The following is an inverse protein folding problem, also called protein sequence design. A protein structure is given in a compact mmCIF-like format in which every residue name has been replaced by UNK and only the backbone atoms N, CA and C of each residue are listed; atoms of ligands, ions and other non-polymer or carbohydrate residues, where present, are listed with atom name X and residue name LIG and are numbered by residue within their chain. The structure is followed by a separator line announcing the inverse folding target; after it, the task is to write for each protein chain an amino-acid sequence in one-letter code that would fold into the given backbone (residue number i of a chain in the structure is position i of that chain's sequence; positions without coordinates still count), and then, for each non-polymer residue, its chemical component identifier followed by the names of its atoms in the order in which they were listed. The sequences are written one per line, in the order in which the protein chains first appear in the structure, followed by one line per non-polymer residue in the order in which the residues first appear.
data_IF_026096313799
#
_entry.id   IF_026096313799
#
_cell.length_a   1.000
_cell.length_b   1.000
_cell.length_c   1.000
_cell.angle_alpha   90.00
_cell.angle_beta   90.00
_cell.angle_gamma   90.00
#
_symmetry.space_group_name_H-M   'P 1'
#
loop_
_entity.id
_entity.type
_entity.pdbx_description
1 polymer ?
#
# COMPACT_ATOMS: atom_id res chain seq x y z
N UNK A 1 35.93 26.96 -45.99
CA UNK A 1 35.28 25.96 -45.59
C UNK A 1 34.96 24.62 -45.85
N UNK A 2 35.84 23.33 -45.66
CA UNK A 2 35.61 22.36 -46.29
C UNK A 2 34.38 21.10 -45.98
N UNK A 3 32.98 20.99 -46.69
CA UNK A 3 32.57 20.20 -45.89
C UNK A 3 33.02 18.55 -45.86
N UNK A 4 33.08 18.11 -44.98
CA UNK A 4 33.50 16.45 -44.59
C UNK A 4 32.30 15.67 -44.99
N UNK A 5 32.40 14.88 -46.21
CA UNK A 5 31.50 14.27 -46.51
C UNK A 5 31.76 12.72 -45.95
N UNK A 6 31.14 12.08 -44.62
CA UNK A 6 31.34 10.69 -44.17
C UNK A 6 31.42 10.10 -44.99
N UNK A 7 31.36 9.43 -46.06
CA UNK A 7 30.96 8.16 -46.60
C UNK A 7 31.09 7.03 -45.71
N UNK A 8 29.63 6.75 -45.21
CA UNK A 8 29.80 6.13 -44.70
C UNK A 8 29.21 4.22 -45.67
N UNK A 9 30.30 3.50 -45.63
CA UNK A 9 31.15 2.09 -46.26
C UNK A 9 30.47 0.96 -45.42
N UNK A 10 28.80 0.68 -45.49
CA UNK A 10 28.52 -0.73 -44.72
C UNK A 10 28.65 -1.81 -46.22
N UNK A 11 28.79 -2.51 -45.93
CA UNK A 11 29.31 -3.83 -46.90
C UNK A 11 27.88 -4.41 -46.55
N UNK A 12 27.02 -4.94 -47.89
CA UNK A 12 25.79 -5.30 -46.90
C UNK A 12 25.82 -6.78 -46.66
N UNK A 13 26.80 -7.68 -47.05
CA UNK A 13 27.04 -8.54 -45.81
C UNK A 13 27.13 -8.40 -44.44
N UNK A 14 27.47 -7.01 -43.89
CA UNK A 14 27.83 -6.73 -42.48
C UNK A 14 25.89 -6.03 -41.85
N UNK A 15 25.40 -5.52 -43.04
CA UNK A 15 24.27 -5.03 -42.26
C UNK A 15 23.21 -5.98 -42.57
N UNK A 16 23.21 -7.04 -43.21
CA UNK A 16 22.46 -8.69 -43.09
C UNK A 16 22.85 -9.03 -41.72
N UNK A 17 24.12 -9.41 -41.32
CA UNK A 17 24.26 -9.75 -40.05
C UNK A 17 23.66 -9.01 -39.01
N UNK A 18 23.92 -7.96 -38.94
CA UNK A 18 23.26 -7.40 -37.97
C UNK A 18 22.20 -7.23 -37.68
N UNK A 19 21.18 -6.83 -39.19
CA UNK A 19 19.40 -7.56 -38.91
C UNK A 19 19.11 -8.30 -38.70
N UNK A 20 19.82 -9.58 -39.02
CA UNK A 20 19.38 -10.95 -38.03
C UNK A 20 20.08 -11.23 -36.91
N UNK A 21 20.69 -10.42 -36.64
CA UNK A 21 20.62 -10.01 -35.49
C UNK A 21 20.39 -9.91 -34.08
N UNK A 22 19.78 -8.35 -34.27
CA UNK A 22 18.11 -7.45 -33.86
C UNK A 22 17.32 -8.17 -34.02
N UNK A 23 16.67 -9.00 -35.22
CA UNK A 23 15.84 -9.93 -35.13
C UNK A 23 15.51 -10.99 -34.56
N UNK A 24 16.91 -11.51 -33.75
CA UNK A 24 17.17 -12.75 -32.93
C UNK A 24 16.98 -12.65 -31.71
N UNK A 25 17.71 -11.16 -31.34
CA UNK A 25 17.32 -10.24 -29.96
C UNK A 25 15.98 -9.90 -30.10
N UNK A 26 14.80 -10.17 -30.63
CA UNK A 26 13.54 -9.17 -30.82
C UNK A 26 12.50 -10.32 -30.43
N UNK A 27 12.72 -11.67 -30.95
CA UNK A 27 12.42 -12.99 -30.58
C UNK A 27 11.88 -13.63 -29.52
N UNK A 28 12.53 -13.36 -28.39
CA UNK A 28 12.59 -14.16 -27.46
C UNK A 28 11.01 -13.45 -26.56
N UNK A 29 10.32 -11.99 -26.72
CA UNK A 29 9.75 -11.98 -25.48
C UNK A 29 8.23 -12.67 -25.90
N UNK A 30 8.07 -13.60 -24.73
CA UNK A 30 6.59 -14.24 -24.59
C UNK A 30 5.98 -13.01 -23.55
N UNK A 31 5.06 -12.40 -24.42
CA UNK A 31 3.94 -11.52 -23.51
C UNK A 31 3.16 -11.99 -22.78
N UNK A 32 3.21 -12.28 -21.78
CA UNK A 32 2.29 -13.22 -20.43
C UNK A 32 1.44 -11.84 -21.42
N UNK A 33 0.21 -12.27 -21.57
CA UNK A 33 -1.51 -11.49 -21.51
C UNK A 33 -2.27 -11.86 -20.05
N UNK A 34 -1.55 -11.05 -19.19
CA UNK A 34 -2.48 -11.04 -17.76
C UNK A 34 -3.86 -10.80 -18.29
N UNK A 35 -4.78 -11.14 -18.72
CA UNK A 35 -6.55 -10.55 -18.68
C UNK A 35 -6.80 -10.26 -17.67
N UNK A 36 -6.38 -8.43 -17.06
CA UNK A 36 -6.93 -7.77 -15.90
C UNK A 36 -7.99 -7.23 -16.60
N UNK A 37 -9.37 -7.37 -15.87
CA UNK A 37 -10.18 -6.99 -15.85
C UNK A 37 -10.53 -5.45 -15.63
N UNK A 38 -10.70 -4.63 -17.01
CA UNK A 38 -10.64 -2.69 -17.18
C UNK A 38 -11.36 -2.53 -15.60
N UNK A 39 -10.88 -1.66 -15.39
CA UNK A 39 -11.58 -0.59 -13.78
C UNK A 39 -12.23 0.18 -14.58
N UNK A 40 -13.60 0.13 -14.97
CA UNK A 40 -14.39 0.56 -15.06
C UNK A 40 -14.75 2.05 -14.11
N UNK A 41 -14.19 2.67 -14.11
CA UNK A 41 -14.51 4.21 -13.89
C UNK A 41 -16.02 5.09 -14.19
N UNK A 42 -17.02 5.06 -13.32
CA UNK A 42 -18.46 5.52 -14.11
C UNK A 42 -18.31 7.19 -13.39
N UNK A 43 -17.70 7.27 -12.53
CA UNK A 43 -17.83 8.76 -11.73
C UNK A 43 -16.46 9.45 -12.10
N UNK A 44 -16.78 10.93 -11.98
CA UNK A 44 -15.82 11.61 -12.59
C UNK A 44 -15.60 12.42 -10.93
N UNK A 45 -14.62 12.33 -10.15
CA UNK A 45 -14.25 13.07 -8.70
C UNK A 45 -14.15 14.47 -9.01
N UNK A 46 -14.64 15.26 -8.27
CA UNK A 46 -14.13 16.88 -8.01
C UNK A 46 -13.56 16.48 -6.53
N UNK A 47 -12.00 16.04 -6.80
CA UNK A 47 -11.13 16.21 -5.59
C UNK A 47 -10.86 17.54 -5.02
N UNK A 48 -11.44 17.88 -3.72
CA UNK A 48 -11.05 18.86 -2.92
C UNK A 48 -10.32 18.66 -1.95
N UNK A 49 -9.00 18.89 -0.93
CA UNK A 49 -8.21 18.80 0.11
C UNK A 49 -8.67 19.62 1.77
N UNK A 50 -8.34 19.08 2.42
CA UNK A 50 -7.99 19.79 4.28
C UNK A 50 -6.50 19.23 4.67
N UNK A 51 -6.29 20.06 5.09
CA UNK A 51 -4.50 20.00 6.02
C UNK A 51 -4.76 20.20 7.44
N UNK A 52 -4.07 19.08 7.66
CA UNK A 52 -4.07 19.12 9.36
C UNK A 52 -2.38 19.39 9.57
N UNK A 53 -1.95 18.84 10.75
CA UNK A 53 0.10 19.17 11.19
C UNK A 53 0.49 18.11 10.27
N UNK A 54 0.30 16.76 9.73
CA UNK A 54 1.14 15.66 9.37
C UNK A 54 0.29 15.34 8.39
N UNK A 55 -1.09 15.74 7.98
CA UNK A 55 -1.37 15.05 6.77
C UNK A 55 -2.19 15.66 5.88
N UNK A 56 -2.45 15.60 4.27
CA UNK A 56 -3.07 15.81 3.69
C UNK A 56 -4.47 14.96 3.03
N UNK A 57 -5.44 15.76 3.50
CA UNK A 57 -6.87 14.74 3.20
C UNK A 57 -7.67 15.08 2.33
N UNK A 58 -7.42 14.05 0.94
CA UNK A 58 -8.18 14.07 -0.47
C UNK A 58 -9.62 13.49 -0.13
N UNK A 59 -10.36 14.36 -0.22
CA UNK A 59 -11.75 13.94 -0.14
C UNK A 59 -12.57 14.21 -1.76
N UNK A 60 -13.75 13.90 -2.18
CA UNK A 60 -14.61 14.15 -3.54
C UNK A 60 -15.72 14.75 -2.99
N UNK A 61 -16.37 15.76 -3.47
CA UNK A 61 -17.52 16.42 -2.96
C UNK A 61 -18.58 15.83 -2.11
N UNK A 62 -19.02 16.17 -1.29
CA UNK A 62 -20.01 15.28 -0.39
C UNK A 62 -19.21 15.10 1.14
N UNK A 63 -17.57 14.95 0.98
CA UNK A 63 -17.10 14.18 1.72
C UNK A 63 -16.32 14.97 2.74
N UNK A 64 -16.83 16.12 2.90
CA UNK A 64 -16.36 17.49 3.78
C UNK A 64 -16.38 17.27 5.51
N UNK A 65 -17.31 16.28 6.01
CA UNK A 65 -17.47 15.56 7.36
C UNK A 65 -16.65 14.37 7.74
N UNK A 66 -16.49 13.50 6.76
CA UNK A 66 -15.93 12.36 6.67
C UNK A 66 -14.18 12.27 6.27
N UNK A 67 -14.14 14.12 5.74
CA UNK A 67 -12.31 14.29 5.39
C UNK A 67 -11.71 14.52 7.30
N UNK A 68 -13.01 15.89 7.39
CA UNK A 68 -12.74 16.33 8.89
C UNK A 68 -12.43 15.31 10.34
N UNK A 69 -13.50 14.02 10.15
CA UNK A 69 -13.11 12.88 11.02
C UNK A 69 -11.93 12.61 10.47
N UNK A 70 -11.32 12.00 9.86
CA UNK A 70 -10.55 11.29 9.00
C UNK A 70 -9.36 12.18 9.74
N UNK A 71 -8.92 13.71 9.47
CA UNK A 71 -8.03 14.45 9.64
C UNK A 71 -7.32 14.31 11.63
N UNK A 72 -8.82 13.92 12.20
CA UNK A 72 -8.63 14.27 13.37
C UNK A 72 -8.21 12.49 13.58
N UNK A 73 -9.03 11.68 13.56
CA UNK A 73 -8.48 10.31 13.46
C UNK A 73 -6.78 10.11 13.35
N UNK A 74 -6.78 10.39 11.58
CA UNK A 74 -5.15 10.32 11.46
C UNK A 74 -4.23 10.75 12.28
N UNK A 75 -4.38 12.06 12.80
CA UNK A 75 -3.68 12.76 14.25
C UNK A 75 -3.62 12.28 15.92
N UNK A 76 -4.83 11.88 16.03
CA UNK A 76 -4.81 10.77 17.23
C UNK A 76 -4.18 9.76 16.79
N UNK A 77 -3.94 8.67 16.19
CA UNK A 77 -3.56 7.51 15.44
C UNK A 77 -2.37 8.06 15.72
N UNK A 78 -1.62 8.73 14.90
CA UNK A 78 0.02 9.24 15.09
C UNK A 78 0.02 10.02 16.52
N UNK A 79 -0.24 10.33 16.98
CA UNK A 79 0.36 10.38 18.78
C UNK A 79 -0.12 9.08 19.25
N UNK A 80 -0.25 7.57 19.22
CA UNK A 80 -0.74 6.58 19.73
C UNK A 80 0.40 5.96 19.33
N UNK A 81 1.20 5.80 17.79
CA UNK A 81 1.99 5.53 16.82
C UNK A 81 3.53 6.08 17.67
N UNK A 82 3.15 7.45 17.53
CA UNK A 82 4.51 8.07 18.08
C UNK A 82 4.85 7.61 19.83
N UNK A 83 4.24 7.65 20.70
CA UNK A 83 4.21 7.52 22.01
C UNK A 83 4.75 6.05 22.09
N UNK A 84 4.20 4.75 21.34
CA UNK A 84 4.36 3.61 21.64
C UNK A 84 5.61 2.78 20.65
N UNK A 85 6.21 3.48 19.86
CA UNK A 85 7.05 3.10 19.04
C UNK A 85 8.20 4.42 18.99
N UNK A 86 8.25 5.12 19.15
CA UNK A 86 9.35 7.01 19.74
C UNK A 86 9.67 7.03 18.12
N UNK A 87 9.11 6.89 17.19
CA UNK A 87 9.67 7.65 15.84
C UNK A 87 8.39 8.28 15.87
N UNK A 88 9.05 9.89 15.31
CA UNK A 88 8.25 11.20 14.28
C UNK A 88 8.31 11.05 12.72
N UNK A 89 6.99 10.89 12.24
CA UNK A 89 7.33 11.15 10.68
C UNK A 89 7.55 12.36 10.53
N UNK A 90 8.42 11.99 9.05
CA UNK A 90 9.19 13.51 8.58
C UNK A 90 8.32 13.96 7.60
N UNK A 91 7.40 13.25 6.85
CA UNK A 91 6.70 13.80 5.63
C UNK A 91 5.55 13.65 6.13
N UNK A 92 4.64 15.00 5.34
CA UNK A 92 3.41 14.47 5.40
C UNK A 92 2.68 13.24 5.04
N UNK A 93 1.75 13.06 5.39
CA UNK A 93 1.13 11.56 4.53
C UNK A 93 0.03 12.02 4.04
N UNK A 94 -0.58 11.88 2.49
CA UNK A 94 -1.56 11.80 1.80
C UNK A 94 -2.16 11.14 2.59
N UNK A 95 -3.62 11.43 2.34
CA UNK A 95 -4.81 10.38 2.99
C UNK A 95 -6.07 10.14 1.95
N UNK A 96 -6.20 9.47 1.10
CA UNK A 96 -7.33 9.50 0.57
C UNK A 96 -8.82 8.84 0.61
N UNK A 97 -9.72 9.63 0.47
CA UNK A 97 -11.06 9.51 1.28
C UNK A 97 -12.03 9.39 0.18
N UNK A 98 -12.36 8.27 0.35
CA UNK A 98 -14.07 7.70 -0.55
C UNK A 98 -15.06 7.91 0.50
N UNK A 99 -16.39 8.25 -0.68
CA UNK A 99 -17.20 8.47 0.26
C UNK A 99 -18.32 7.07 0.62
N UNK A 100 -17.55 6.65 -0.20
CA UNK A 100 -18.63 4.59 -0.03
C UNK A 100 -17.02 3.84 -0.58
N UNK A 101 -17.11 2.42 -0.67
CA UNK A 101 -16.71 1.22 -0.83
C UNK A 101 -16.93 1.15 -2.47
N UNK A 102 -18.33 1.43 -2.81
CA UNK A 102 -18.13 1.47 -4.56
C UNK A 102 -17.53 2.43 -4.97
N UNK A 103 -17.35 3.59 -4.50
CA UNK A 103 -15.86 4.79 -4.98
C UNK A 103 -14.42 4.43 -4.89
N UNK A 104 -14.37 3.83 -3.71
CA UNK A 104 -12.87 2.81 -3.70
C UNK A 104 -12.23 2.00 -4.49
N UNK A 105 -13.51 0.89 -5.11
CA UNK A 105 -13.04 0.31 -6.33
C UNK A 105 -12.72 0.53 -7.57
N UNK A 106 -13.33 1.51 -7.40
CA UNK A 106 -13.05 2.59 -8.86
C UNK A 106 -11.94 3.72 -8.93
N UNK A 107 -11.02 2.93 -7.67
CA UNK A 107 -9.80 3.61 -7.85
C UNK A 107 -8.97 3.62 -8.56
N UNK A 108 -8.53 4.92 -9.14
CA UNK A 108 -7.27 4.79 -10.35
C UNK A 108 -5.50 5.17 -9.10
N UNK A 109 -5.87 5.52 -7.94
CA UNK A 109 -4.83 5.73 -7.10
C UNK A 109 -3.70 4.50 -6.51
N UNK A 110 -4.36 3.21 -7.06
CA UNK A 110 -3.47 2.32 -6.62
C UNK A 110 -3.55 1.62 -7.97
N UNK A 111 -1.96 0.97 -8.15
CA UNK A 111 -1.86 -0.01 -9.35
C UNK A 111 -1.73 -1.45 -8.91
N UNK A 112 -2.56 -1.79 -8.06
CA UNK A 112 -3.04 -3.05 -7.62
C UNK A 112 -4.62 -3.01 -7.17
N UNK A 113 -4.84 -4.43 -8.48
CA UNK A 113 -6.23 -5.01 -8.06
C UNK A 113 -6.34 -4.96 -6.69
N UNK A 114 -7.36 -3.90 -6.19
CA UNK A 114 -8.41 -4.56 -4.82
C UNK A 114 -8.88 -5.47 -4.86
N UNK A 115 -8.86 -6.86 -4.05
CA UNK A 115 -9.59 -8.24 -4.15
C UNK A 115 -10.83 -7.18 -3.14
N UNK A 116 -11.85 -7.76 -3.52
CA UNK A 116 -13.48 -7.33 -2.37
C UNK A 116 -12.77 -7.80 -0.93
N UNK A 117 -12.96 -6.64 0.13
CA UNK A 117 -12.77 -7.24 1.31
C UNK A 117 -11.46 -6.32 1.96
N UNK A 118 -10.79 -5.72 1.17
CA UNK A 118 -10.09 -4.41 1.96
C UNK A 118 -10.69 -3.15 1.89
N UNK A 119 -10.17 -3.08 3.54
CA UNK A 119 -11.25 -1.47 4.25
C UNK A 119 -10.19 -0.53 3.70
N UNK A 120 -9.10 -0.63 3.13
CA UNK A 120 -8.32 0.34 3.18
C UNK A 120 -6.92 0.08 2.35
N UNK A 121 -6.03 0.47 2.51
CA UNK A 121 -5.13 0.40 1.65
C UNK A 121 -3.58 1.21 1.59
N UNK A 122 -2.37 1.30 2.22
CA UNK A 122 -1.02 2.02 2.08
C UNK A 122 -0.51 1.68 1.19
N UNK A 123 -0.61 2.47 -0.38
CA UNK A 123 0.56 2.46 -1.40
C UNK A 123 1.96 2.80 -0.94
N UNK A 124 2.75 1.91 -0.58
CA UNK A 124 3.85 1.84 -0.11
C UNK A 124 5.02 2.88 -1.02
N UNK A 125 4.93 2.83 -2.45
CA UNK A 125 5.68 3.18 -3.27
C UNK A 125 5.13 5.35 -3.22
N UNK A 126 4.45 5.54 -2.83
CA UNK A 126 4.12 6.92 -2.75
C UNK A 126 3.07 7.46 -1.61
N UNK A 127 3.52 6.38 -0.16
CA UNK A 127 3.33 6.69 1.01
C UNK A 127 2.06 7.14 1.34
N UNK A 128 1.27 6.84 0.99
CA UNK A 128 0.07 7.44 0.69
C UNK A 128 -1.20 6.31 1.12
N UNK A 129 -1.98 6.56 2.11
CA UNK A 129 -3.36 6.06 2.23
C UNK A 129 -4.48 6.55 1.58
N UNK A 130 -5.32 5.10 1.18
CA UNK A 130 -6.05 5.12 0.73
C UNK A 130 -7.82 4.15 1.59
N UNK A 131 -8.79 5.38 1.62
CA UNK A 131 -9.83 4.55 2.56
C UNK A 131 -11.17 4.98 1.97
N UNK A 132 -12.25 3.97 1.90
CA UNK A 132 -13.14 4.55 1.71
C UNK A 132 -14.30 4.66 3.13
N UNK A 133 -15.15 5.26 3.33
CA UNK A 133 -16.48 5.31 4.17
C UNK A 133 -16.93 4.26 4.30
N UNK A 134 -17.72 3.70 5.05
CA UNK A 134 -18.91 2.65 4.54
C UNK A 134 -19.49 2.43 6.27
N UNK A 135 -19.78 3.86 6.40
CA UNK A 135 -20.95 4.28 7.45
C UNK A 135 -21.25 3.92 8.83
N UNK A 136 -19.63 3.26 9.25
CA UNK A 136 -19.38 2.93 10.28
C UNK A 136 -17.85 3.68 11.19
N UNK A 137 -17.95 5.14 12.13
CA UNK A 137 -17.03 6.01 12.44
C UNK A 137 -15.89 5.56 13.17
N UNK A 138 -16.11 4.19 14.15
CA UNK A 138 -15.30 3.36 14.33
C UNK A 138 -14.62 2.46 13.84
N UNK A 139 -14.75 1.96 13.11
CA UNK A 139 -14.59 0.64 12.43
C UNK A 139 -13.43 1.78 11.13
N UNK A 140 -13.88 2.77 10.86
CA UNK A 140 -13.64 4.00 10.17
C UNK A 140 -11.98 4.22 10.72
N UNK A 141 -12.07 4.90 11.88
CA UNK A 141 -10.94 5.14 12.87
C UNK A 141 -9.75 3.76 12.72
N UNK A 142 -10.71 2.71 13.29
CA UNK A 142 -9.49 1.46 13.33
C UNK A 142 -9.01 1.49 12.30
N UNK A 143 -9.50 1.55 10.44
CA UNK A 143 -8.66 1.11 9.81
C UNK A 143 -7.99 2.22 9.06
N UNK A 144 -8.30 3.99 9.39
CA UNK A 144 -7.01 4.92 9.46
C UNK A 144 -6.02 4.13 10.19
N UNK A 145 -6.20 3.73 11.61
CA UNK A 145 -4.57 3.87 12.30
C UNK A 145 -4.16 2.47 11.54
N UNK A 146 -4.64 1.59 11.13
CA UNK A 146 -4.40 0.37 10.43
C UNK A 146 -3.28 0.61 9.55
N UNK A 147 -4.18 1.39 7.89
CA UNK A 147 -3.16 1.86 7.25
C UNK A 147 -2.07 3.25 7.68
N UNK A 148 -2.84 3.84 8.76
CA UNK A 148 -1.35 4.55 9.10
C UNK A 148 -0.41 4.34 9.91
N UNK A 149 0.08 2.97 10.47
CA UNK A 149 1.20 2.24 10.57
C UNK A 149 1.89 1.53 9.67
N UNK A 150 1.34 1.49 8.01
CA UNK A 150 1.84 1.10 7.23
C UNK A 150 3.01 2.09 6.40
N UNK A 151 1.96 3.15 6.60
CA UNK A 151 2.57 4.26 6.52
C UNK A 151 3.86 4.89 6.81
N UNK A 152 3.72 5.03 8.46
CA UNK A 152 4.58 5.12 9.36
C UNK A 152 6.02 4.34 9.58
N UNK A 153 5.55 3.30 9.37
CA UNK A 153 6.94 2.04 9.14
C UNK A 153 7.69 2.44 8.20
N UNK A 154 6.51 2.80 6.72
CA UNK A 154 7.43 2.99 5.54
C UNK A 154 8.16 4.31 5.49
N UNK A 155 7.79 5.58 6.41
CA UNK A 155 8.47 6.35 6.26
C UNK A 155 10.01 6.19 7.81
N UNK A 156 9.43 5.27 8.19
CA UNK A 156 10.65 4.90 9.52
C UNK A 156 12.00 4.04 8.38
N UNK A 157 11.27 2.92 7.88
CA UNK A 157 12.39 1.95 7.33
C UNK A 157 12.92 1.92 6.37
N UNK A 158 11.98 3.02 5.18
CA UNK A 158 12.21 3.13 4.26
C UNK A 158 12.17 4.32 3.30
N UNK A 159 12.01 5.19 4.28
CA UNK A 159 12.23 6.86 4.01
C UNK A 159 11.13 7.44 3.16
N UNK A 160 9.78 6.61 3.48
CA UNK A 160 8.72 7.60 2.46
C UNK A 160 8.75 7.23 0.87
N UNK A 161 9.70 6.31 0.72
CA UNK A 161 9.54 6.66 -1.13
C UNK A 161 10.54 5.42 -1.24
N UNK A 162 10.18 5.56 -2.65
CA UNK A 162 10.62 4.14 -3.79
C UNK A 162 12.05 4.49 -3.83
N UNK A 163 12.49 6.00 -4.00
CA UNK A 163 13.76 6.54 -4.49
C UNK A 163 14.46 6.30 -3.57
N UNK A 164 14.23 6.77 -2.12
CA UNK A 164 14.60 6.20 -0.87
C UNK A 164 15.34 5.06 -0.82
N UNK A 165 14.16 3.89 -0.92
CA UNK A 165 14.84 2.76 -0.93
C UNK A 165 15.58 2.46 -2.02
N UNK A 166 15.71 2.34 -3.05
CA UNK A 166 16.93 2.51 -4.24
C UNK A 166 18.19 3.02 -3.70
N UNK A 167 17.85 4.27 -3.93
CA UNK A 167 19.38 4.92 -3.01
C UNK A 167 20.12 4.76 -2.04
N UNK A 168 19.14 4.40 -0.81
CA UNK A 168 19.83 3.51 0.05
C UNK A 168 20.01 2.22 0.40
N UNK A 169 19.49 1.09 -0.67
CA UNK A 169 20.11 -0.19 -0.66
C UNK A 169 19.25 -1.13 -0.14
N UNK A 170 17.98 -0.50 0.76
CA UNK A 170 17.06 -1.54 2.00
C UNK A 170 16.33 -2.37 1.48
N UNK A 171 17.38 -3.54 1.94
CA UNK A 171 16.62 -4.88 1.64
C UNK A 171 16.14 -5.62 2.70
N UNK A 172 15.63 -4.70 3.51
CA UNK A 172 14.73 -5.14 5.01
C UNK A 172 13.39 -5.25 4.14
N UNK A 173 12.75 -6.75 4.54
CA UNK A 173 11.58 -6.78 3.94
C UNK A 173 10.61 -7.34 4.97
N UNK A 174 9.55 -7.02 6.46
CA UNK A 174 9.23 -7.55 6.62
C UNK A 174 8.11 -8.43 6.38
N UNK A 175 7.77 -9.82 7.63
CA UNK A 175 6.83 -10.39 7.18
C UNK A 175 5.80 -9.93 6.66
N UNK A 176 4.33 -10.57 6.40
CA UNK A 176 3.10 -10.07 6.30
C UNK A 176 2.71 -10.14 7.52
N UNK A 177 2.37 -11.36 8.25
CA UNK A 177 2.30 -11.42 9.75
C UNK A 177 2.77 -10.38 10.54
N UNK A 178 3.90 -9.85 10.62
CA UNK A 178 4.62 -9.02 11.52
C UNK A 178 3.98 -7.33 11.02
N UNK A 179 3.54 -7.07 9.40
CA UNK A 179 3.31 -5.56 9.39
C UNK A 179 1.72 -5.51 9.54
N UNK A 180 1.10 -6.56 9.24
CA UNK A 180 -0.32 -6.86 9.32
C UNK A 180 -0.80 -7.16 10.89
N UNK A 181 0.05 -7.70 11.39
CA UNK A 181 -0.34 -8.18 12.81
C UNK A 181 -0.30 -6.73 13.75
N UNK A 182 0.51 -6.11 13.45
CA UNK A 182 1.22 -4.71 14.07
C UNK A 182 0.37 -3.88 13.83
N UNK A 183 -0.58 -3.94 13.13
CA UNK A 183 -0.90 -2.69 11.95
C UNK A 183 -2.83 -2.97 13.50
N UNK A 184 -2.84 -4.35 13.23
CA UNK A 184 -4.06 -4.71 14.18
C UNK A 184 -4.05 -4.63 15.46
N UNK A 185 -3.39 -4.71 15.94
CA UNK A 185 -2.46 -4.83 17.29
C UNK A 185 -2.45 -3.51 17.60
N UNK A 186 -1.91 -2.50 17.14
CA UNK A 186 -1.72 -0.97 17.53
C UNK A 186 -3.20 -0.76 17.14
N UNK A 187 -3.92 -0.71 16.14
CA UNK A 187 -5.17 -0.26 15.75
C UNK A 187 -6.60 -0.29 16.07
N UNK A 188 -6.38 -1.43 17.24
CA UNK A 188 -7.10 -1.90 18.45
C UNK A 188 -7.16 -1.54 20.14
N UNK A 189 -5.62 -1.52 19.81
CA UNK A 189 -4.80 -1.24 21.29
C UNK A 189 -4.74 -2.29 22.11
N UNK A 190 -4.74 -3.62 21.17
CA UNK A 190 -4.68 -4.89 22.20
C UNK A 190 -5.11 -6.04 21.82
N UNK A 191 -5.95 -7.16 22.09
CA UNK A 191 -6.49 -8.25 21.77
C UNK A 191 -7.81 -8.44 21.49
N UNK A 192 -8.43 -8.18 20.49
CA UNK A 192 -9.71 -8.25 20.76
C UNK A 192 -11.05 -9.70 20.52
N UNK A 193 -11.80 -9.66 21.33
CA UNK A 193 -12.64 -10.80 21.89
C UNK A 193 -13.27 -11.97 20.42
N UNK A 194 -13.05 -11.31 19.34
CA UNK A 194 -13.25 -11.76 17.79
C UNK A 194 -12.22 -12.84 17.28
N UNK A 195 -10.79 -11.65 17.39
CA UNK A 195 -9.74 -12.80 17.58
C UNK A 195 -8.95 -13.90 18.42
N UNK A 196 -9.86 -14.11 19.83
CA UNK A 196 -9.39 -14.35 20.49
C UNK A 196 -10.11 -15.66 20.60
N UNK A 197 -11.17 -15.71 19.89
CA UNK A 197 -11.94 -16.66 19.27
C UNK A 197 -11.80 -17.41 18.64
N UNK A 198 -11.26 -16.50 17.54
CA UNK A 198 -10.69 -17.17 16.20
C UNK A 198 -9.27 -17.87 16.18
N UNK A 199 -8.19 -17.08 17.33
CA UNK A 199 -7.12 -17.82 17.30
C UNK A 199 -7.28 -19.28 18.07
N UNK A 200 -8.47 -19.17 19.13
CA UNK A 200 -8.69 -20.80 19.69
C UNK A 200 -8.91 -21.39 18.49
N UNK A 201 -10.04 -21.60 18.18
CA UNK A 201 -10.20 -22.78 16.83
C UNK A 201 -9.84 -22.63 16.08
N UNK A 202 -8.49 -21.69 15.43
CA UNK A 202 -7.23 -21.77 14.55
C UNK A 202 -6.32 -23.07 15.73
N UNK A 203 -6.01 -22.67 16.60
CA UNK A 203 -5.20 -23.39 17.69
C UNK A 203 -6.02 -25.47 17.68
N UNK A 204 -6.93 -25.45 18.48
CA UNK A 204 -8.05 -26.49 18.94
C UNK A 204 -8.09 -26.72 17.05
N UNK A 205 -8.53 -26.82 16.29
CA UNK A 205 -8.47 -27.68 14.98
C UNK A 205 -7.63 -27.47 13.93
N UNK A 206 -6.15 -27.53 14.39
CA UNK A 206 -4.95 -27.66 13.88
C UNK A 206 -4.47 -26.93 12.54
N UNK A 207 -5.24 -25.87 12.15
CA UNK A 207 -5.31 -25.14 10.94
C UNK A 207 -3.92 -23.56 11.05
N UNK A 208 -3.77 -23.42 12.30
CA UNK A 208 -2.60 -22.50 12.50
C UNK A 208 -1.31 -23.20 12.05
N UNK A 209 -0.53 -22.58 10.93
CA UNK A 209 0.35 -22.90 10.21
C UNK A 209 1.99 -22.51 11.28
N UNK A 210 3.19 -22.61 11.08
CA UNK A 210 4.41 -21.87 11.51
C UNK A 210 4.11 -20.79 11.07
N UNK A 211 5.11 -20.19 11.91
CA UNK A 211 4.89 -18.23 11.79
C UNK A 211 5.40 -18.11 10.07
N UNK A 212 6.26 -18.41 10.06
CA UNK A 212 7.20 -18.34 8.29
C UNK A 212 5.95 -18.68 7.26
N UNK A 213 5.08 -19.45 7.39
CA UNK A 213 3.81 -19.70 6.30
C UNK A 213 2.69 -18.86 6.49
N UNK A 214 2.40 -18.04 7.71
CA UNK A 214 1.38 -17.17 8.21
C UNK A 214 1.16 -16.37 6.97
N UNK A 215 0.31 -16.12 6.23
CA UNK A 215 -0.20 -15.37 5.09
C UNK A 215 -2.00 -15.09 5.43
N UNK A 216 -2.28 -14.16 4.73
CA UNK A 216 -3.76 -14.09 4.59
C UNK A 216 -4.49 -13.46 5.76
N UNK A 217 -5.58 -13.42 5.83
CA UNK A 217 -6.37 -13.55 7.19
C UNK A 217 -5.60 -14.03 8.94
N UNK A 218 -4.78 -14.90 8.50
CA UNK A 218 -4.13 -15.24 9.50
C UNK A 218 -2.95 -14.37 9.75
N UNK A 219 -2.38 -13.96 9.01
CA UNK A 219 -1.19 -12.74 9.34
C UNK A 219 -2.16 -11.66 10.31
N UNK A 220 -3.12 -11.25 9.83
CA UNK A 220 -3.51 -10.17 10.90
C UNK A 220 -3.84 -10.43 11.81
N UNK A 221 -4.68 -11.91 11.98
CA UNK A 221 -5.20 -12.41 13.47
C UNK A 221 -4.02 -12.98 14.54
N UNK A 222 -3.05 -14.09 13.36
CA UNK A 222 -2.08 -14.56 14.52
C UNK A 222 -1.15 -13.50 14.55
N UNK A 223 -0.39 -12.78 13.36
CA UNK A 223 0.40 -11.47 14.12
C UNK A 223 -0.63 -10.36 15.35
N UNK A 224 -1.79 -10.28 15.51
CA UNK A 224 -2.13 -9.45 16.42
C UNK A 224 -1.95 -10.37 17.83
N UNK A 225 -2.27 -11.23 18.00
CA UNK A 225 -2.17 -12.61 18.88
C UNK A 225 -0.60 -12.72 18.93
N UNK A 226 0.56 -12.46 18.48
CA UNK A 226 1.58 -12.48 18.48
C UNK A 226 2.25 -11.25 19.58
N UNK A 227 1.96 -9.75 18.94
CA UNK A 227 2.31 -8.49 19.57
C UNK A 227 1.44 -8.71 20.77
N UNK A 228 -0.08 -9.15 20.86
CA UNK A 228 -0.19 -9.15 22.28
C UNK A 228 0.38 -9.93 23.29
N UNK A 229 1.06 -10.81 23.19
CA UNK A 229 1.88 -12.07 23.64
C UNK A 229 3.42 -11.53 24.21
N UNK A 230 4.02 -10.64 23.20
CA UNK A 230 5.08 -9.86 23.33
C UNK A 230 5.12 -8.61 23.76
N UNK A 231 4.10 -7.68 24.00
CA UNK A 231 4.13 -6.43 24.73
C UNK A 231 3.57 -6.41 25.72
#
# INVERSE_FOLDING_TARGET
MEIMKFKIIWSPHKLIKTLIFVILVFSGNSVYTQFGQNKVQYKVFDWKYIQSQHFDIYFAQGGEYIAQFTAVAAESSLVSLENNIGYGIKNRIPILVYNSHNEFQQTNAIDVYLSEGIGGVTELFKNRIVVPFEGDYEKFRHVIHHELLHAYMNDLYYGGSLQNIISQNIALQFPGWFSEGMAEYQSIGGMDKANDMFMRDAVIYDYMPPLDYVDGYLAYRGGQSFFFMAC
#
